data_IF_837232332682
#
_entry.id   IF_837232332682
#
_cell.length_a   1.000
_cell.length_b   1.000
_cell.length_c   1.000
_cell.angle_alpha   90.00
_cell.angle_beta   90.00
_cell.angle_gamma   90.00
#
_symmetry.space_group_name_H-M   'P 1'
#
loop_
_entity.id
_entity.type
_entity.pdbx_description
1 polymer ?
#
# COMPACT_ATOMS: atom_id res chain seq x y z
N UNK A 1 -22.77 9.21 -29.40
CA UNK A 1 -22.36 9.89 -28.35
C UNK A 1 -23.13 10.29 -27.51
N UNK A 2 -22.61 9.52 -25.93
CA UNK A 2 -23.26 9.33 -24.80
C UNK A 2 -23.50 10.23 -24.14
N UNK A 3 -24.88 10.58 -24.26
CA UNK A 3 -25.86 11.83 -23.40
C UNK A 3 -26.38 11.43 -22.24
N UNK A 4 -26.49 12.35 -21.15
CA UNK A 4 -26.83 12.24 -19.82
C UNK A 4 -27.67 13.40 -18.86
N UNK A 5 -28.71 12.62 -18.51
CA UNK A 5 -29.76 13.81 -18.16
C UNK A 5 -29.39 14.00 -16.74
N UNK A 6 -29.84 15.12 -15.95
CA UNK A 6 -29.37 15.57 -14.09
C UNK A 6 -29.36 14.31 -13.30
N UNK A 7 -30.69 13.44 -13.99
CA UNK A 7 -30.84 11.96 -12.75
C UNK A 7 -29.98 11.18 -12.68
N UNK A 8 -29.27 10.96 -13.97
CA UNK A 8 -27.96 9.88 -14.61
C UNK A 8 -26.64 10.32 -13.90
N UNK A 9 -26.35 11.75 -14.29
CA UNK A 9 -25.50 12.42 -13.81
C UNK A 9 -25.48 12.39 -12.06
N UNK A 10 -26.67 12.45 -11.73
CA UNK A 10 -26.26 11.78 -10.09
C UNK A 10 -26.39 10.82 -9.64
N UNK A 11 -26.74 9.48 -10.68
CA UNK A 11 -26.98 8.07 -10.16
C UNK A 11 -25.47 7.82 -10.54
N UNK A 12 -24.98 8.61 -11.51
CA UNK A 12 -23.38 8.21 -11.79
C UNK A 12 -22.17 8.50 -10.49
N UNK A 13 -22.82 9.79 -10.38
CA UNK A 13 -22.11 10.84 -8.69
C UNK A 13 -22.26 9.54 -7.15
N UNK A 14 -23.32 9.13 -7.60
CA UNK A 14 -24.08 7.90 -6.45
C UNK A 14 -23.13 6.71 -6.16
N UNK A 15 -22.94 6.30 -7.68
CA UNK A 15 -22.31 4.80 -7.80
C UNK A 15 -20.80 5.43 -7.40
N UNK A 16 -20.26 6.46 -7.87
CA UNK A 16 -18.63 6.74 -7.86
C UNK A 16 -18.28 7.28 -6.84
N UNK A 17 -18.71 7.83 -5.73
CA UNK A 17 -18.89 7.98 -4.56
C UNK A 17 -19.47 7.07 -3.47
N UNK A 18 -19.93 5.73 -3.63
CA UNK A 18 -20.88 4.93 -3.38
C UNK A 18 -22.06 5.83 -1.72
N UNK A 19 -21.97 6.65 -2.55
CA UNK A 19 -23.00 7.78 -0.86
C UNK A 19 -24.71 6.52 -1.23
N UNK A 20 -24.56 5.81 0.11
CA UNK A 20 -25.79 5.38 0.34
C UNK A 20 -27.27 6.55 0.86
N UNK A 21 -27.70 6.64 0.05
CA UNK A 21 -28.65 7.69 -0.17
C UNK A 21 -29.86 6.68 -0.72
N UNK A 22 -30.64 6.92 -0.62
CA UNK A 22 -32.05 6.31 -0.98
C UNK A 22 -32.82 7.26 -1.92
N UNK A 23 -32.15 8.41 -2.36
CA UNK A 23 -33.03 9.31 -3.34
C UNK A 23 -31.84 10.46 -3.68
N UNK A 24 -31.72 10.55 -5.00
CA UNK A 24 -30.97 11.16 -5.82
C UNK A 24 -31.49 12.67 -5.81
N UNK A 25 -32.90 13.19 -5.31
CA UNK A 25 -33.41 14.46 -5.42
C UNK A 25 -32.17 15.91 -4.51
N UNK A 26 -31.55 15.28 -3.52
CA UNK A 26 -30.41 16.50 -3.29
C UNK A 26 -29.34 16.48 -4.07
N UNK A 27 -28.90 15.33 -4.65
CA UNK A 27 -27.78 15.61 -5.74
C UNK A 27 -28.32 16.05 -6.75
N UNK A 28 -29.48 15.88 -7.23
CA UNK A 28 -29.84 16.46 -8.51
C UNK A 28 -30.25 17.72 -8.34
N UNK A 29 -30.18 18.74 -7.31
CA UNK A 29 -30.70 19.66 -6.96
C UNK A 29 -28.90 20.68 -7.00
N UNK A 30 -28.41 20.31 -6.09
CA UNK A 30 -26.70 20.50 -6.35
C UNK A 30 -26.20 20.69 -8.09
N UNK A 31 -26.69 19.65 -8.81
CA UNK A 31 -26.40 19.37 -10.56
C UNK A 31 -27.02 20.17 -11.23
N UNK A 32 -28.31 20.93 -11.02
CA UNK A 32 -29.30 21.98 -11.42
C UNK A 32 -28.54 23.73 -10.63
N UNK A 33 -28.16 23.40 -10.19
CA UNK A 33 -27.23 25.08 -9.41
C UNK A 33 -25.79 24.94 -9.98
N UNK A 34 -24.78 23.72 -10.59
CA UNK A 34 -24.08 24.06 -10.96
C UNK A 34 -24.41 24.41 -12.22
N UNK A 35 -24.96 23.65 -13.07
CA UNK A 35 -25.07 23.72 -14.35
C UNK A 35 -25.33 25.25 -14.81
N UNK A 36 -26.53 26.10 -13.66
CA UNK A 36 -26.92 26.82 -14.12
C UNK A 36 -25.72 28.04 -13.62
N UNK A 37 -24.48 27.77 -12.89
CA UNK A 37 -23.81 28.88 -12.06
C UNK A 37 -22.84 28.84 -13.21
N UNK A 38 -22.28 27.89 -14.21
CA UNK A 38 -21.01 27.30 -14.92
C UNK A 38 -21.94 27.47 -16.45
N UNK A 39 -23.07 27.92 -16.64
CA UNK A 39 -23.77 27.90 -17.41
C UNK A 39 -23.67 27.08 -18.56
N UNK A 40 -23.98 25.65 -17.92
CA UNK A 40 -23.57 24.78 -19.25
C UNK A 40 -25.03 24.29 -20.24
N UNK A 41 -24.88 24.60 -21.32
CA UNK A 41 -25.75 24.12 -22.19
C UNK A 41 -25.64 22.50 -22.39
N UNK A 42 -27.46 21.92 -22.74
CA UNK A 42 -27.69 20.98 -22.69
C UNK A 42 -27.43 20.53 -24.18
N UNK A 43 -26.67 19.49 -25.21
CA UNK A 43 -26.57 19.29 -25.90
C UNK A 43 -27.47 18.55 -26.83
N UNK A 44 -28.76 17.96 -25.94
CA UNK A 44 -29.74 16.86 -26.39
C UNK A 44 -30.89 17.12 -25.67
N UNK A 45 -32.26 16.39 -25.75
CA UNK A 45 -33.02 15.74 -25.09
C UNK A 45 -33.74 14.39 -25.00
N UNK A 46 -33.63 13.96 -23.97
CA UNK A 46 -33.86 12.67 -23.95
C UNK A 46 -34.99 12.53 -22.37
N UNK A 47 -35.46 11.29 -22.27
CA UNK A 47 -36.07 10.72 -20.99
C UNK A 47 -35.62 10.37 -19.89
N UNK A 48 -35.71 11.08 -18.97
CA UNK A 48 -34.74 10.39 -17.91
C UNK A 48 -35.31 9.05 -17.42
N UNK A 49 -35.95 8.83 -17.57
CA UNK A 49 -36.46 7.10 -17.08
C UNK A 49 -37.24 6.51 -18.16
N UNK A 50 -37.43 5.45 -18.14
CA UNK A 50 -38.69 4.94 -19.10
C UNK A 50 -40.00 5.02 -19.38
N UNK A 51 -40.32 5.70 -17.88
CA UNK A 51 -41.58 5.89 -17.53
C UNK A 51 -42.11 6.95 -18.12
N UNK A 52 -40.52 8.40 -17.91
CA UNK A 52 -41.03 9.47 -17.89
C UNK A 52 -41.97 10.19 -19.13
N UNK A 53 -42.85 11.14 -18.65
CA UNK A 53 -44.12 11.30 -19.66
C UNK A 53 -43.34 13.04 -20.39
N UNK A 54 -42.34 13.58 -20.08
CA UNK A 54 -41.72 14.60 -20.63
C UNK A 54 -40.18 14.56 -21.00
N UNK A 55 -39.64 14.79 -21.56
CA UNK A 55 -38.15 14.72 -22.08
C UNK A 55 -37.34 15.68 -21.35
N UNK A 56 -36.58 15.15 -20.70
CA UNK A 56 -35.35 16.43 -19.94
C UNK A 56 -33.55 16.31 -21.29
N UNK A 57 -33.25 17.62 -20.53
CA UNK A 57 -32.48 18.19 -20.96
C UNK A 57 -31.21 17.30 -20.69
N UNK A 58 -30.35 17.28 -21.47
CA UNK A 58 -29.21 15.71 -21.17
C UNK A 58 -27.93 16.65 -21.99
N UNK A 59 -26.82 16.50 -20.86
CA UNK A 59 -25.66 16.78 -21.06
C UNK A 59 -24.51 16.02 -21.83
N UNK A 60 -23.30 16.89 -22.25
CA UNK A 60 -22.87 15.71 -22.47
C UNK A 60 -21.76 15.24 -21.83
N UNK A 61 -21.20 14.24 -22.18
CA UNK A 61 -20.17 13.09 -20.99
C UNK A 61 -18.92 14.11 -20.52
N UNK A 62 -18.26 15.36 -21.32
CA UNK A 62 -17.35 15.82 -20.62
C UNK A 62 -18.21 17.06 -19.69
N UNK A 63 -19.44 17.25 -19.78
CA UNK A 63 -20.29 18.23 -18.67
C UNK A 63 -20.23 17.38 -17.54
N UNK A 64 -20.63 16.32 -18.05
CA UNK A 64 -21.30 14.89 -16.58
C UNK A 64 -19.52 15.37 -15.91
N UNK A 65 -18.76 14.57 -16.63
CA UNK A 65 -17.53 14.49 -15.44
C UNK A 65 -17.08 15.67 -14.79
N UNK A 66 -16.87 17.32 -15.35
CA UNK A 66 -16.98 18.21 -15.24
C UNK A 66 -17.69 18.67 -14.05
N UNK A 67 -18.96 18.51 -14.36
CA UNK A 67 -20.10 18.55 -13.12
C UNK A 67 -19.28 17.69 -11.74
N UNK A 68 -19.06 16.39 -11.48
CA UNK A 68 -18.93 15.31 -10.31
C UNK A 68 -17.63 16.10 -10.07
N UNK A 69 -16.57 16.41 -10.89
CA UNK A 69 -14.81 15.76 -10.66
C UNK A 69 -14.37 17.23 -10.52
N UNK A 70 -15.40 18.13 -10.99
CA UNK A 70 -14.40 19.53 -10.63
C UNK A 70 -15.71 20.13 -9.65
N UNK A 71 -16.75 20.33 -9.86
CA UNK A 71 -17.46 21.15 -9.12
C UNK A 71 -18.06 20.45 -7.95
N UNK A 72 -18.62 19.52 -8.03
CA UNK A 72 -19.27 19.02 -6.59
C UNK A 72 -18.36 18.00 -6.14
N UNK A 73 -17.45 17.76 -6.63
CA UNK A 73 -16.21 16.81 -5.74
C UNK A 73 -16.08 16.72 -4.11
N UNK A 74 -16.10 18.35 -3.57
CA UNK A 74 -16.20 18.37 -2.20
C UNK A 74 -17.46 18.18 -1.49
N UNK A 75 -18.62 18.62 -2.35
CA UNK A 75 -19.64 17.85 -1.95
C UNK A 75 -19.95 16.55 -1.70
N UNK A 76 -20.45 15.74 -3.05
CA UNK A 76 -19.87 14.21 -2.94
C UNK A 76 -18.85 13.69 -2.02
N UNK A 77 -17.46 14.43 -1.71
CA UNK A 77 -16.89 13.89 -1.08
C UNK A 77 -17.43 13.57 0.52
N UNK A 78 -17.65 14.77 1.04
CA UNK A 78 -18.41 15.23 2.34
C UNK A 78 -19.67 13.97 2.62
N UNK A 79 -20.48 13.99 1.90
CA UNK A 79 -21.79 12.43 1.90
C UNK A 79 -21.29 11.14 1.08
N UNK A 80 -19.76 10.87 1.41
CA UNK A 80 -19.57 9.86 0.52
C UNK A 80 -19.54 8.83 2.33
N UNK A 81 -19.47 7.48 1.94
CA UNK A 81 -19.53 6.69 2.84
C UNK A 81 -18.30 6.12 3.13
N UNK A 82 -17.60 5.86 1.94
CA UNK A 82 -15.95 5.52 1.72
C UNK A 82 -15.13 6.42 2.80
N UNK A 83 -14.97 5.99 3.40
CA UNK A 83 -13.20 6.43 4.22
C UNK A 83 -12.29 7.00 3.45
N UNK A 84 -11.91 6.50 2.16
CA UNK A 84 -10.68 6.56 1.68
C UNK A 84 -11.31 7.55 0.70
N UNK A 85 -12.38 7.88 0.35
CA UNK A 85 -12.64 9.07 -0.37
C UNK A 85 -12.65 10.39 0.82
N UNK A 86 -13.25 10.46 1.78
CA UNK A 86 -13.24 11.17 2.88
C UNK A 86 -11.39 11.88 3.44
N UNK A 87 -10.71 11.07 2.89
CA UNK A 87 -9.29 11.73 3.22
C UNK A 87 -8.25 12.17 2.12
N UNK A 88 -9.02 12.51 0.95
CA UNK A 88 -8.49 12.64 -0.23
C UNK A 88 -8.55 14.57 -0.12
N UNK A 89 -7.74 15.34 -0.85
CA UNK A 89 -8.02 16.96 -0.69
C UNK A 89 -8.34 17.30 -2.00
N UNK A 90 -8.08 16.42 -3.18
CA UNK A 90 -9.27 17.14 -4.38
C UNK A 90 -9.04 15.75 -5.38
N UNK A 91 -9.94 16.06 -6.47
CA UNK A 91 -10.22 15.28 -7.76
C UNK A 91 -9.53 14.81 -8.50
N UNK A 92 -8.15 15.65 -8.96
CA UNK A 92 -6.74 15.55 -9.35
C UNK A 92 -5.53 14.76 -8.00
N UNK A 93 -5.95 14.53 -7.05
CA UNK A 93 -5.30 13.80 -6.20
C UNK A 93 -6.17 12.45 -6.59
N UNK A 94 -7.25 12.21 -6.57
CA UNK A 94 -7.55 10.77 -6.37
C UNK A 94 -7.46 10.32 -8.09
N UNK A 95 -7.18 11.16 -8.90
CA UNK A 95 -7.06 10.71 -10.04
C UNK A 95 -5.84 10.25 -10.47
N UNK A 96 -5.02 11.35 -9.90
CA UNK A 96 -2.99 10.76 -9.84
C UNK A 96 -3.19 9.25 -9.09
N UNK A 97 -3.48 8.99 -7.87
CA UNK A 97 -2.89 7.81 -7.20
C UNK A 97 -4.05 6.97 -8.02
N UNK A 98 -5.22 7.17 -8.68
CA UNK A 98 -5.72 5.55 -9.27
C UNK A 98 -5.04 5.56 -10.57
N UNK A 99 -4.38 6.47 -11.26
CA UNK A 99 -3.40 6.48 -12.45
C UNK A 99 -2.30 5.35 -11.99
N UNK A 100 -1.67 6.32 -10.72
CA UNK A 100 -0.37 5.61 -10.09
C UNK A 100 -0.25 4.23 -9.77
N UNK A 101 -1.55 3.89 -9.30
CA UNK A 101 -2.29 2.62 -8.36
C UNK A 101 -2.71 1.58 -10.12
N UNK A 102 -2.94 2.18 -11.06
CA UNK A 102 -3.27 1.47 -12.28
C UNK A 102 -1.83 1.23 -13.19
N UNK A 103 -0.93 2.05 -12.81
CA UNK A 103 0.29 1.90 -13.18
C UNK A 103 0.99 0.78 -13.02
N UNK A 104 0.85 0.59 -11.46
CA UNK A 104 1.57 -0.60 -10.94
C UNK A 104 0.70 -1.57 -10.84
N UNK A 105 -0.46 -1.74 -11.14
CA UNK A 105 -1.23 -2.76 -12.16
C UNK A 105 -0.94 -3.89 -13.31
N UNK A 106 -0.76 -2.25 -14.49
CA UNK A 106 -0.34 -2.31 -15.58
C UNK A 106 0.68 -2.95 -15.56
N UNK A 107 1.76 -2.27 -14.77
CA UNK A 107 3.26 -2.80 -15.00
C UNK A 107 3.77 -4.25 -14.26
N UNK A 108 2.34 -4.53 -13.25
CA UNK A 108 2.09 -5.75 -12.85
C UNK A 108 1.97 -6.57 -13.42
N UNK A 109 0.90 -6.21 -14.71
CA UNK A 109 0.43 -7.47 -15.78
C UNK A 109 1.25 -7.27 -16.68
N UNK A 110 2.22 -6.18 -17.12
CA UNK A 110 3.17 -6.51 -17.94
C UNK A 110 4.23 -7.58 -17.34
N UNK A 111 4.45 -7.45 -16.28
CA UNK A 111 5.39 -8.45 -15.66
C UNK A 111 4.52 -9.74 -16.24
N UNK A 112 3.27 -10.07 -15.86
CA UNK A 112 3.14 -11.28 -15.43
C UNK A 112 2.86 -11.75 -17.16
N UNK A 113 2.59 -11.16 -17.88
CA UNK A 113 2.52 -11.66 -19.12
C UNK A 113 3.79 -11.52 -20.17
N UNK A 114 4.55 -11.22 -19.47
CA UNK A 114 6.17 -11.66 -20.20
C UNK A 114 6.68 -12.75 -19.68
N UNK A 115 5.95 -12.72 -18.11
CA UNK A 115 6.55 -14.42 -17.83
C UNK A 115 5.62 -15.47 -18.00
N UNK A 116 4.20 -15.12 -18.35
CA UNK A 116 3.56 -15.85 -19.10
C UNK A 116 3.95 -16.49 -20.71
N UNK A 117 4.45 -15.47 -21.47
CA UNK A 117 4.89 -15.77 -22.83
C UNK A 117 6.50 -16.01 -22.90
N UNK A 118 7.12 -16.11 -21.55
CA UNK A 118 8.28 -16.80 -21.31
C UNK A 118 8.31 -18.28 -21.08
N UNK A 119 7.28 -18.54 -19.86
CA UNK A 119 6.95 -20.09 -19.50
C UNK A 119 6.55 -20.63 -20.78
N UNK A 120 5.40 -19.94 -22.02
CA UNK A 120 4.94 -21.03 -22.98
C UNK A 120 6.49 -21.00 -24.17
N UNK A 121 7.47 -20.41 -23.99
CA UNK A 121 8.30 -20.36 -24.81
C UNK A 121 9.81 -21.51 -24.49
N UNK A 122 10.01 -21.19 -23.21
CA UNK A 122 11.21 -21.94 -22.80
C UNK A 122 10.81 -23.07 -21.98
N UNK A 123 9.26 -23.13 -21.25
CA UNK A 123 9.02 -23.92 -20.18
C UNK A 123 9.55 -23.81 -18.83
N UNK A 124 8.69 -24.19 -17.77
CA UNK A 124 8.19 -24.33 -16.72
C UNK A 124 10.25 -23.85 -15.69
N UNK A 125 10.76 -23.05 -15.69
CA UNK A 125 12.05 -22.38 -15.06
C UNK A 125 11.04 -22.56 -13.49
N UNK A 126 11.17 -23.18 -12.82
CA UNK A 126 10.60 -22.93 -10.92
C UNK A 126 12.32 -22.43 -10.74
N UNK A 127 12.31 -20.68 -10.92
CA UNK A 127 13.07 -20.04 -9.88
C UNK A 127 12.13 -20.15 -8.41
N UNK A 128 12.30 -20.85 -7.68
CA UNK A 128 11.72 -20.56 -6.34
C UNK A 128 11.51 -19.11 -6.06
N UNK A 129 10.45 -18.58 -5.73
CA UNK A 129 10.14 -17.23 -4.88
C UNK A 129 11.32 -16.61 -4.35
N UNK A 130 12.62 -16.21 -4.97
CA UNK A 130 14.07 -15.78 -3.92
C UNK A 130 13.10 -14.42 -3.39
N UNK A 131 13.75 -14.46 -1.93
CA UNK A 131 13.13 -13.16 -1.52
C UNK A 131 14.49 -12.49 -1.53
N UNK A 132 14.26 -11.13 -1.44
CA UNK A 132 14.69 -9.70 -1.65
C UNK A 132 15.26 -8.80 -0.47
N UNK A 133 15.76 -8.32 -0.45
CA UNK A 133 16.04 -7.33 0.77
C UNK A 133 14.17 -6.53 1.36
N UNK A 134 13.64 -6.40 -0.11
CA UNK A 134 12.28 -5.54 0.31
C UNK A 134 11.34 -6.79 0.38
N UNK A 135 12.06 -8.20 0.56
CA UNK A 135 10.61 -9.12 0.96
C UNK A 135 10.10 -8.77 2.27
N UNK A 136 8.90 -9.02 2.83
CA UNK A 136 7.81 -8.57 4.12
C UNK A 136 8.72 -9.41 5.00
N UNK A 137 9.06 -10.74 4.96
CA UNK A 137 9.88 -11.63 5.86
C UNK A 137 11.20 -11.10 6.31
N UNK A 138 11.77 -10.55 5.48
CA UNK A 138 13.22 -10.06 5.40
C UNK A 138 13.61 -8.76 6.06
N UNK A 139 12.40 -7.80 5.80
CA UNK A 139 12.03 -6.66 6.62
C UNK A 139 11.57 -6.94 8.12
N UNK A 140 11.38 -7.62 8.43
CA UNK A 140 10.74 -8.46 9.77
C UNK A 140 12.15 -9.25 10.45
N UNK A 141 13.12 -9.84 9.74
CA UNK A 141 14.25 -10.34 10.20
C UNK A 141 15.11 -9.75 10.41
N UNK A 142 14.77 -8.70 9.62
CA UNK A 142 16.24 -7.50 9.57
C UNK A 142 16.12 -6.96 10.94
N UNK A 143 14.57 -6.29 11.06
CA UNK A 143 14.33 -5.23 11.96
C UNK A 143 14.29 -6.22 13.74
N UNK A 144 13.96 -7.38 13.66
CA UNK A 144 14.34 -8.28 15.01
C UNK A 144 15.80 -8.09 14.95
N UNK A 145 16.70 -8.14 13.78
CA UNK A 145 18.33 -8.21 14.28
C UNK A 145 19.07 -6.70 14.85
N UNK A 146 18.69 -5.85 14.02
CA UNK A 146 18.52 -4.07 14.74
C UNK A 146 17.97 -4.40 16.01
N UNK A 147 16.97 -4.93 16.82
CA UNK A 147 16.61 -4.49 17.92
C UNK A 147 17.59 -5.74 18.74
N UNK A 148 18.02 -6.97 18.87
CA UNK A 148 18.46 -7.73 19.37
C UNK A 148 19.97 -6.64 19.72
N UNK A 149 20.56 -6.01 18.07
CA UNK A 149 21.89 -5.68 18.50
C UNK A 149 22.06 -4.61 19.34
N UNK A 150 21.11 -3.75 19.35
CA UNK A 150 21.05 -2.14 20.10
C UNK A 150 20.86 -2.31 21.09
N UNK A 151 19.74 -3.56 21.77
CA UNK A 151 19.50 -4.06 22.69
C UNK A 151 20.58 -4.63 23.56
N UNK A 152 21.50 -5.46 23.10
CA UNK A 152 22.43 -5.76 23.39
C UNK A 152 23.78 -4.63 23.79
N UNK A 153 24.14 -3.85 23.13
CA UNK A 153 24.81 -2.58 23.17
C UNK A 153 23.96 -1.38 24.44
N UNK A 154 23.19 -1.67 24.60
CA UNK A 154 22.33 -0.68 25.36
C UNK A 154 22.25 -1.15 26.62
N UNK A 155 22.35 -2.48 26.89
CA UNK A 155 22.03 -3.45 27.83
C UNK A 155 23.10 -4.40 28.50
N UNK A 156 24.20 -4.83 27.74
CA UNK A 156 25.12 -5.83 27.92
C UNK A 156 26.17 -5.11 28.88
N UNK A 157 25.95 -4.29 29.25
CA UNK A 157 27.23 -4.01 30.11
C UNK A 157 27.28 -4.76 31.34
N UNK A 158 27.76 -5.99 31.42
CA UNK A 158 28.18 -6.59 32.97
C UNK A 158 28.48 -5.66 34.14
N UNK A 159 28.25 -4.22 34.12
CA UNK A 159 28.52 -3.34 35.28
C UNK A 159 26.91 -3.52 35.62
N UNK A 160 27.40 -3.96 37.30
CA UNK A 160 25.53 -3.57 38.25
C UNK A 160 25.05 -2.34 38.07
N UNK A 161 24.67 -1.99 37.08
CA UNK A 161 23.63 -0.92 36.95
C UNK A 161 22.86 -0.83 37.99
N UNK A 162 22.64 0.19 39.08
CA UNK A 162 21.78 0.80 39.86
C UNK A 162 20.59 0.66 39.49
N UNK A 163 19.40 -0.07 39.55
CA UNK A 163 18.08 0.12 39.30
C UNK A 163 17.74 1.42 38.65
N UNK A 164 17.61 2.43 38.59
CA UNK A 164 17.39 3.51 37.81
C UNK A 164 18.20 3.92 36.52
N UNK A 165 19.41 3.41 36.86
CA UNK A 165 20.09 4.08 35.28
C UNK A 165 20.04 2.75 34.20
N UNK A 166 19.86 1.77 35.07
CA UNK A 166 19.31 0.31 34.13
C UNK A 166 17.62 0.90 33.30
N UNK A 167 16.88 1.40 34.02
CA UNK A 167 15.06 2.13 34.22
C UNK A 167 15.26 3.03 33.02
N UNK A 168 16.33 4.30 33.00
CA UNK A 168 17.00 5.15 31.86
C UNK A 168 17.27 4.37 31.02
N UNK A 169 18.47 3.78 30.70
CA UNK A 169 18.88 3.23 29.77
C UNK A 169 17.69 2.49 28.60
N UNK A 170 16.78 1.64 29.88
CA UNK A 170 15.54 0.92 29.51
C UNK A 170 14.53 1.99 28.65
N UNK A 171 14.35 2.82 29.52
CA UNK A 171 13.20 4.07 28.75
C UNK A 171 13.73 4.71 27.32
N UNK A 172 14.99 4.90 27.25
CA UNK A 172 15.31 5.46 26.23
C UNK A 172 15.63 4.33 24.92
N UNK A 173 15.69 2.85 25.19
CA UNK A 173 15.57 2.20 24.32
C UNK A 173 14.41 2.04 23.65
N UNK A 174 13.33 1.72 25.03
CA UNK A 174 12.02 1.64 24.21
C UNK A 174 11.73 2.89 23.28
N UNK A 175 11.98 4.29 23.22
CA UNK A 175 11.78 5.68 22.61
C UNK A 175 12.27 4.91 21.63
N UNK A 176 13.27 4.89 21.32
CA UNK A 176 14.06 4.22 20.23
C UNK A 176 13.52 3.08 18.80
N UNK A 177 13.35 2.12 19.75
CA UNK A 177 12.99 1.02 19.24
C UNK A 177 11.21 0.88 19.26
N UNK A 178 10.18 2.19 19.60
CA UNK A 178 9.30 2.73 19.57
C UNK A 178 8.98 3.24 17.30
N UNK A 179 10.31 3.46 16.83
CA UNK A 179 10.01 4.21 15.63
C UNK A 179 11.89 3.40 14.95
N UNK A 180 11.11 2.62 13.55
CA UNK A 180 11.81 1.34 12.92
C UNK A 180 12.69 2.58 12.02
N UNK A 181 12.36 3.70 11.64
CA UNK A 181 13.19 4.86 10.84
C UNK A 181 14.67 5.53 12.35
N UNK A 182 14.53 5.61 13.20
CA UNK A 182 15.19 5.68 14.37
C UNK A 182 16.29 4.77 14.62
N UNK A 183 15.44 3.69 15.08
CA UNK A 183 16.53 1.96 15.28
C UNK A 183 17.16 2.07 14.48
N UNK A 184 17.24 2.05 13.17
CA UNK A 184 17.75 2.09 11.66
C UNK A 184 18.61 2.59 11.44
N UNK A 185 18.44 4.13 11.62
CA UNK A 185 19.77 4.88 11.42
C UNK A 185 20.45 5.31 12.24
N UNK A 186 20.12 4.93 13.41
CA UNK A 186 21.10 4.61 15.21
C UNK A 186 21.84 3.22 14.70
N UNK A 187 21.43 2.45 14.12
CA UNK A 187 22.22 1.49 13.93
C UNK A 187 23.09 1.19 12.96
N UNK A 188 22.77 1.98 11.67
CA UNK A 188 23.28 2.42 10.39
C UNK A 188 24.76 2.62 10.99
N UNK A 189 24.38 3.91 12.05
CA UNK A 189 25.93 4.71 12.56
C UNK A 189 26.75 3.70 13.65
N UNK A 190 25.74 2.70 14.33
CA UNK A 190 27.16 1.99 15.18
C UNK A 190 27.80 0.20 14.66
N UNK A 191 27.14 -0.15 13.35
CA UNK A 191 26.89 -1.40 13.20
C UNK A 191 27.06 -1.68 11.52
N UNK A 192 27.96 -2.58 11.13
CA UNK A 192 28.23 -2.72 9.59
C UNK A 192 26.82 -3.89 9.59
N UNK A 193 26.10 -4.09 8.63
CA UNK A 193 25.13 -5.26 8.29
C UNK A 193 24.62 -5.80 7.07
N UNK A 194 25.10 -7.51 7.17
CA UNK A 194 25.42 -8.10 6.00
C UNK A 194 24.19 -8.48 5.27
N UNK A 195 23.52 -7.86 4.98
CA UNK A 195 22.11 -7.53 4.75
C UNK A 195 21.66 -8.68 3.21
N UNK A 196 22.66 -8.69 2.64
CA UNK A 196 22.77 -9.65 1.23
C UNK A 196 23.09 -11.33 1.72
N UNK A 197 24.06 -11.57 2.91
CA UNK A 197 23.97 -12.47 3.35
C UNK A 197 23.24 -13.10 4.33
N UNK A 198 22.26 -12.49 4.77
CA UNK A 198 20.94 -12.56 5.49
C UNK A 198 19.99 -13.27 4.65
N UNK A 199 19.72 -12.49 3.48
CA UNK A 199 19.10 -12.56 2.34
C UNK A 199 18.97 -14.06 1.88
N UNK A 200 20.74 -14.41 1.51
CA UNK A 200 20.84 -15.73 0.94
C UNK A 200 20.49 -16.50 1.69
N UNK A 201 20.97 -16.57 3.04
CA UNK A 201 21.09 -17.52 4.24
C UNK A 201 19.23 -17.94 4.03
N UNK A 202 18.55 -17.04 4.54
CA UNK A 202 16.90 -16.88 4.31
C UNK A 202 16.32 -17.44 3.28
N UNK A 203 16.95 -17.29 1.81
CA UNK A 203 16.39 -18.06 0.59
C UNK A 203 17.00 -19.54 0.59
N UNK A 204 17.59 -20.15 1.00
CA UNK A 204 18.19 -21.39 1.31
C UNK A 204 17.39 -22.13 2.42
N UNK A 205 17.24 -21.34 3.67
CA UNK A 205 16.52 -21.86 4.38
C UNK A 205 14.54 -22.01 4.31
N UNK A 206 13.92 -21.06 3.71
CA UNK A 206 13.14 -21.18 2.75
C UNK A 206 12.65 -22.04 1.74
N UNK A 207 13.72 -22.68 0.92
CA UNK A 207 14.02 -23.43 0.35
C UNK A 207 14.26 -25.23 0.93
N UNK A 208 14.77 -24.62 1.89
CA UNK A 208 14.62 -25.99 2.88
C UNK A 208 13.26 -26.51 3.20
N UNK A 209 12.57 -25.52 3.89
CA UNK A 209 11.35 -25.69 4.51
C UNK A 209 10.47 -26.33 3.38
N UNK A 210 10.36 -25.83 2.03
CA UNK A 210 9.52 -26.59 1.33
C UNK A 210 9.80 -27.62 1.04
N UNK A 211 11.37 -27.86 0.40
CA UNK A 211 11.41 -29.68 0.03
C UNK A 211 11.44 -30.69 1.07
N UNK A 212 11.73 -30.42 2.44
CA UNK A 212 11.85 -31.21 3.57
C UNK A 212 10.90 -31.09 3.97
N UNK A 213 9.45 -31.41 3.61
CA UNK A 213 8.51 -31.43 4.21
C UNK A 213 8.11 -33.06 4.62
N UNK A 214 8.81 -33.30 5.99
CA UNK A 214 8.52 -34.49 6.80
C UNK A 214 10.00 -35.19 6.36
N UNK A 215 11.00 -34.74 6.49
CA UNK A 215 12.24 -35.65 6.56
C UNK A 215 13.15 -34.94 8.11
N UNK A 216 14.17 -35.53 8.31
CA UNK A 216 15.13 -35.62 9.02
C UNK A 216 16.15 -34.29 8.76
N UNK A 217 16.21 -32.94 9.55
CA UNK A 217 17.28 -32.01 8.97
C UNK A 217 18.71 -32.37 8.93
N UNK A 218 19.72 -32.58 7.91
CA UNK A 218 20.91 -32.97 8.21
C UNK A 218 21.90 -31.74 8.93
N UNK A 219 22.72 -31.67 9.06
CA UNK A 219 23.75 -31.37 10.43
C UNK A 219 24.10 -30.11 8.87
N UNK A 220 23.85 -29.85 8.03
CA UNK A 220 24.37 -28.58 7.19
C UNK A 220 23.00 -27.39 7.39
N UNK A 221 22.10 -28.03 7.17
CA UNK A 221 20.68 -27.50 7.51
C UNK A 221 20.31 -27.08 9.05
N UNK A 222 20.96 -27.77 10.21
CA UNK A 222 20.25 -27.68 11.90
C UNK A 222 21.77 -26.15 11.54
N UNK A 223 22.69 -26.42 11.12
CA UNK A 223 23.86 -25.43 11.23
C UNK A 223 23.35 -23.94 10.48
N UNK A 224 22.44 -24.10 9.59
CA UNK A 224 22.02 -22.98 8.59
C UNK A 224 20.75 -22.07 9.54
N UNK A 225 20.06 -23.17 9.71
CA UNK A 225 19.19 -22.32 11.62
C UNK A 225 19.50 -21.91 12.51
N UNK A 226 20.43 -22.50 13.41
CA UNK A 226 21.13 -21.72 14.31
C UNK A 226 22.42 -20.73 13.85
N UNK A 227 22.60 -20.29 12.22
CA UNK A 227 23.05 -19.78 11.95
C UNK A 227 22.40 -18.25 12.24
N UNK A 228 20.93 -18.31 11.19
CA UNK A 228 19.64 -17.57 11.44
C UNK A 228 19.15 -17.47 12.52
N UNK A 229 19.01 -18.09 13.61
CA UNK A 229 19.11 -17.48 15.14
C UNK A 229 20.03 -17.05 16.22
N UNK A 230 21.48 -16.27 15.76
CA UNK A 230 21.90 -15.87 16.49
C UNK A 230 22.15 -14.32 15.23
N UNK A 231 21.91 -13.09 15.73
CA UNK A 231 22.22 -12.09 14.98
C UNK A 231 23.39 -11.62 14.76
N UNK A 232 24.47 -11.84 15.86
CA UNK A 232 25.54 -11.75 15.64
C UNK A 232 26.49 -11.79 14.37
N UNK A 233 26.02 -13.15 13.80
CA UNK A 233 25.99 -13.56 12.76
C UNK A 233 26.15 -12.64 10.98
N UNK A 234 25.41 -11.77 11.79
CA UNK A 234 24.91 -10.96 10.29
C UNK A 234 25.38 -9.18 11.11
N UNK A 235 25.87 -8.91 11.90
CA UNK A 235 26.13 -8.12 12.46
C UNK A 235 27.16 -7.78 12.90
N UNK A 236 28.31 -6.40 12.93
CA UNK A 236 29.51 -6.28 13.05
C UNK A 236 29.76 -4.85 13.68
N UNK A 237 30.14 -4.44 14.84
CA UNK A 237 30.71 -3.28 15.66
C UNK A 237 31.29 -2.52 14.24
N UNK A 238 31.04 -1.23 14.34
CA UNK A 238 32.16 -0.22 13.28
C UNK A 238 33.08 0.36 14.58
N UNK A 239 34.00 -0.28 13.94
CA UNK A 239 35.45 0.08 14.70
C UNK A 239 35.40 1.90 14.56
N UNK A 240 35.13 2.54 15.82
CA UNK A 240 35.93 3.74 15.88
C UNK A 240 37.54 4.55 15.31
#
# INVERSE_FOLDING_TARGET
MKCYTVLEIAQKGKEKFEIDMKDTRALEKQIRLVIRRENIKPIDKKKSTPSARNDANAYSEADKDRILDDFLFNYLRNVSNNEAVKKFKSSAEYQKMADEANEEYYEGLERWQQEEEDRARYGDFDEPYSMTEDSEVVKKKKYQIISEALFDLYLSDEVDLEGDEALKKAAALSQILNSQFVAENLFSKLFDFKIAQLVEDMNSSDYIAQEMVGGDLGVKEMKLFDKLSNWRNYVSLKRK
#
